data_IF_507665535199
#
_entry.id   IF_507665535199
#
_cell.length_a   1.000
_cell.length_b   1.000
_cell.length_c   1.000
_cell.angle_alpha   90.00
_cell.angle_beta   90.00
_cell.angle_gamma   90.00
#
_symmetry.space_group_name_H-M   'P 1'
#
loop_
_entity.id
_entity.type
_entity.pdbx_description
1 polymer ?
#
# COMPACT_ATOMS: atom_id res chain seq x y z
N UNK A 1 -39.32 -41.60 -9.52
CA UNK A 1 -39.21 -41.43 -10.81
C UNK A 1 -39.06 -39.92 -11.21
N UNK A 2 -37.37 -39.78 -11.06
CA UNK A 2 -37.10 -37.63 -11.49
C UNK A 2 -36.85 -37.96 -12.49
N UNK A 3 -37.05 -36.51 -13.45
CA UNK A 3 -36.19 -36.58 -14.74
C UNK A 3 -35.63 -35.52 -14.84
N UNK A 4 -34.24 -35.82 -15.24
CA UNK A 4 -33.54 -34.79 -15.00
C UNK A 4 -33.55 -34.04 -16.54
N UNK A 5 -33.63 -32.33 -16.58
CA UNK A 5 -33.43 -31.68 -18.22
C UNK A 5 -32.40 -31.07 -18.02
N UNK A 6 -31.32 -31.60 -19.03
CA UNK A 6 -30.37 -31.37 -19.53
C UNK A 6 -30.15 -29.77 -20.00
N UNK A 7 -29.45 -29.14 -19.94
CA UNK A 7 -29.78 -27.92 -20.45
C UNK A 7 -28.37 -27.60 -21.53
N UNK A 8 -28.47 -27.81 -22.77
CA UNK A 8 -27.36 -27.60 -23.48
C UNK A 8 -27.52 -26.41 -24.19
N UNK A 9 -26.26 -25.27 -24.15
CA UNK A 9 -26.34 -24.53 -25.32
C UNK A 9 -25.13 -23.80 -25.72
N UNK A 10 -24.64 -23.59 -26.98
CA UNK A 10 -23.51 -23.74 -27.48
C UNK A 10 -22.66 -22.43 -27.93
N UNK A 11 -21.23 -22.11 -27.12
CA UNK A 11 -20.08 -21.38 -27.90
C UNK A 11 -20.86 -19.91 -27.82
N UNK A 12 -19.92 -19.80 -26.96
CA UNK A 12 -19.57 -17.98 -27.49
C UNK A 12 -18.18 -18.08 -27.62
N UNK A 13 -17.74 -17.66 -28.57
CA UNK A 13 -16.33 -17.11 -29.03
C UNK A 13 -15.19 -16.75 -28.27
N UNK A 14 -14.29 -17.39 -28.09
CA UNK A 14 -12.42 -16.52 -27.69
C UNK A 14 -12.73 -15.05 -27.13
N UNK A 15 -13.06 -14.28 -26.13
CA UNK A 15 -12.54 -13.08 -25.95
C UNK A 15 -11.43 -13.22 -24.48
N UNK A 16 -10.59 -14.19 -24.90
CA UNK A 16 -9.60 -14.43 -23.51
C UNK A 16 -7.84 -14.23 -24.06
N UNK A 17 -8.08 -13.26 -25.45
CA UNK A 17 -6.59 -13.02 -25.74
C UNK A 17 -6.44 -11.65 -25.16
N UNK A 18 -7.46 -10.73 -25.40
CA UNK A 18 -7.08 -9.40 -25.29
C UNK A 18 -7.08 -8.93 -24.04
N UNK A 19 -7.89 -9.50 -22.93
CA UNK A 19 -7.78 -9.70 -21.49
C UNK A 19 -6.48 -9.75 -20.98
N UNK A 20 -5.60 -10.95 -21.07
CA UNK A 20 -4.89 -11.07 -20.90
C UNK A 20 -3.10 -10.55 -21.29
N UNK A 21 -3.13 -9.57 -22.31
CA UNK A 21 -2.47 -9.01 -22.95
C UNK A 21 -2.34 -7.51 -22.06
N UNK A 22 -3.48 -7.24 -21.72
CA UNK A 22 -4.13 -5.40 -20.95
C UNK A 22 -3.25 -5.80 -19.68
N UNK A 23 -3.71 -7.22 -18.99
CA UNK A 23 -3.28 -7.13 -17.43
C UNK A 23 -1.63 -7.74 -17.71
N UNK A 24 -1.05 -7.42 -18.33
CA UNK A 24 0.61 -7.56 -18.17
C UNK A 24 1.07 -6.46 -18.30
N UNK A 25 0.49 -5.62 -19.29
CA UNK A 25 0.66 -4.20 -19.88
C UNK A 25 0.41 -3.43 -18.75
N UNK A 26 -0.23 -3.62 -17.69
CA UNK A 26 -1.05 -2.73 -16.71
C UNK A 26 0.34 -2.79 -15.60
N UNK A 27 0.77 -4.30 -15.51
CA UNK A 27 1.41 -4.84 -14.45
C UNK A 27 3.03 -4.14 -14.44
N UNK A 28 3.43 -4.70 -15.49
CA UNK A 28 4.66 -3.42 -16.19
C UNK A 28 4.41 -2.03 -16.04
N UNK A 29 3.34 -1.99 -16.70
CA UNK A 29 3.47 0.27 -16.17
C UNK A 29 3.39 0.59 -15.03
N UNK A 30 2.85 -0.13 -14.22
CA UNK A 30 2.79 -0.22 -12.46
C UNK A 30 4.23 -0.11 -11.92
N UNK A 31 4.98 -1.00 -12.20
CA UNK A 31 6.42 -1.56 -12.06
C UNK A 31 7.11 -0.27 -12.63
N UNK A 32 6.62 0.47 -13.76
CA UNK A 32 7.45 1.49 -14.07
C UNK A 32 7.40 3.25 -13.73
N UNK A 33 5.90 3.13 -13.09
CA UNK A 33 5.96 4.12 -12.12
C UNK A 33 6.62 4.29 -10.57
N UNK A 34 6.66 3.24 -10.36
CA UNK A 34 7.40 2.77 -9.07
C UNK A 34 8.68 3.34 -8.90
N UNK A 35 9.06 3.85 -10.56
CA UNK A 35 10.77 4.32 -10.65
C UNK A 35 11.13 5.69 -10.42
N UNK A 36 9.36 6.44 -10.37
CA UNK A 36 9.63 7.89 -10.34
C UNK A 36 9.00 8.49 -9.01
N UNK A 37 9.09 7.50 -8.20
CA UNK A 37 8.89 7.85 -6.62
C UNK A 37 10.22 8.68 -6.06
N UNK A 38 9.95 10.07 -4.90
CA UNK A 38 10.99 10.45 -4.65
C UNK A 38 11.32 9.49 -3.22
N UNK A 39 11.99 9.33 -3.07
CA UNK A 39 12.28 8.89 -1.65
C UNK A 39 14.07 9.63 -0.73
N UNK A 40 13.69 9.52 0.53
CA UNK A 40 14.93 9.96 1.67
C UNK A 40 15.33 8.56 2.24
N UNK A 41 16.90 8.88 2.48
CA UNK A 41 17.27 8.04 2.96
C UNK A 41 17.84 8.28 4.26
N UNK A 42 17.49 8.38 5.44
CA UNK A 42 17.99 8.66 6.86
C UNK A 42 19.01 7.64 7.22
N UNK A 43 20.31 8.16 7.21
CA UNK A 43 21.73 7.77 6.91
C UNK A 43 21.85 7.20 8.45
N UNK A 44 21.05 7.84 9.47
CA UNK A 44 20.85 7.01 11.04
C UNK A 44 20.43 5.68 11.69
N UNK A 45 19.03 5.90 10.66
CA UNK A 45 18.66 4.50 10.73
C UNK A 45 18.75 3.82 9.60
N UNK A 46 19.18 4.02 8.42
CA UNK A 46 19.07 3.33 7.24
C UNK A 46 17.51 2.76 6.58
N UNK A 47 16.42 3.99 7.03
CA UNK A 47 15.64 3.93 6.35
C UNK A 47 15.02 4.50 5.43
N UNK A 48 14.27 4.11 4.53
CA UNK A 48 13.75 4.62 3.23
C UNK A 48 12.20 5.26 3.42
N UNK A 49 12.23 6.44 3.37
CA UNK A 49 10.62 7.35 3.68
C UNK A 49 10.34 7.69 2.42
N UNK A 50 9.15 7.44 2.14
CA UNK A 50 8.96 8.54 0.71
C UNK A 50 8.10 9.58 0.43
N UNK A 51 8.55 10.61 -0.02
CA UNK A 51 7.79 11.89 -0.34
C UNK A 51 6.84 11.88 -0.88
N UNK A 52 5.81 12.47 0.21
CA UNK A 52 4.43 12.58 -0.31
C UNK A 52 3.85 13.97 0.16
N UNK A 53 3.26 14.78 -0.67
CA UNK A 53 2.81 16.06 -0.59
C UNK A 53 1.41 16.21 -0.31
N UNK A 54 0.46 14.50 -0.71
CA UNK A 54 -0.99 14.81 -0.79
C UNK A 54 -0.79 14.56 0.79
N UNK A 55 0.24 13.53 2.22
CA UNK A 55 -0.07 13.65 2.98
C UNK A 55 -0.55 14.91 4.44
N UNK A 56 -1.18 14.81 5.39
CA UNK A 56 -1.59 15.67 6.33
C UNK A 56 -0.06 15.99 6.91
N UNK A 57 0.16 14.53 7.70
CA UNK A 57 1.25 14.06 8.33
C UNK A 57 2.03 12.91 7.71
N UNK A 58 3.46 13.05 8.85
CA UNK A 58 4.28 11.99 8.06
C UNK A 58 4.21 10.76 9.29
N UNK A 59 4.31 9.89 8.42
CA UNK A 59 3.83 8.22 9.32
C UNK A 59 5.95 7.68 9.48
N UNK A 60 5.92 7.23 10.37
CA UNK A 60 7.03 6.31 11.06
C UNK A 60 6.86 5.19 11.34
N UNK A 61 7.53 3.97 11.76
CA UNK A 61 7.23 2.72 11.77
C UNK A 61 7.42 2.74 13.08
N UNK A 62 6.06 2.35 13.90
CA UNK A 62 5.92 1.83 15.40
C UNK A 62 7.33 1.06 16.07
N UNK A 63 7.73 1.09 17.06
CA UNK A 63 8.70 0.55 18.28
C UNK A 63 7.97 -0.21 19.06
N UNK A 64 8.52 -1.06 19.64
CA UNK A 64 8.47 -1.40 20.81
C UNK A 64 8.37 -0.64 22.13
N UNK A 65 8.76 0.44 21.68
CA UNK A 65 8.22 2.30 22.83
C UNK A 65 6.67 2.26 23.13
N UNK A 66 6.49 2.49 21.78
CA UNK A 66 4.61 2.24 21.05
C UNK A 66 3.80 1.46 21.94
N UNK A 67 4.28 1.69 23.02
CA UNK A 67 2.69 0.68 23.59
C UNK A 67 1.01 0.95 23.50
N UNK A 68 0.85 2.15 23.50
CA UNK A 68 -0.37 2.82 23.51
C UNK A 68 -1.19 3.24 22.77
N UNK A 69 -2.07 2.61 21.78
CA UNK A 69 -2.58 3.25 20.55
C UNK A 69 -3.44 4.95 20.65
N UNK A 70 -2.81 5.80 19.57
CA UNK A 70 -3.36 7.54 19.92
C UNK A 70 -4.77 6.98 19.91
N UNK A 71 -5.55 7.93 20.71
CA UNK A 71 -7.06 8.42 20.72
C UNK A 71 -7.82 9.21 19.80
N UNK A 72 -7.07 9.36 18.49
CA UNK A 72 -6.88 9.62 17.28
C UNK A 72 -6.85 8.74 16.17
N UNK A 73 -7.75 8.83 15.20
CA UNK A 73 -8.48 8.35 13.69
C UNK A 73 -7.01 8.93 12.78
N UNK A 74 -6.29 8.54 11.97
CA UNK A 74 -6.02 8.77 10.34
C UNK A 74 -6.33 7.59 9.72
N UNK A 75 -6.42 8.06 8.28
CA UNK A 75 -7.04 7.76 7.13
C UNK A 75 -6.03 7.97 6.10
N UNK A 76 -5.76 6.46 5.22
CA UNK A 76 -5.20 6.91 3.78
C UNK A 76 -6.39 7.52 3.25
N UNK A 77 -5.77 7.98 1.34
CA UNK A 77 -6.27 8.47 0.92
C UNK A 77 -7.47 7.22 0.29
N UNK A 78 -7.39 5.94 0.27
CA UNK A 78 -8.58 4.74 0.02
C UNK A 78 -9.50 4.47 1.16
N UNK A 79 -9.56 5.65 1.99
CA UNK A 79 -10.32 5.43 3.42
C UNK A 79 -9.81 3.73 4.77
N UNK A 80 -9.02 3.75 4.09
CA UNK A 80 -7.93 2.64 5.53
C UNK A 80 -7.68 3.64 6.61
N UNK A 81 -8.12 2.99 7.66
CA UNK A 81 -8.04 3.70 9.26
C UNK A 81 -6.55 3.06 9.25
N UNK A 82 -6.18 3.46 9.58
CA UNK A 82 -4.12 3.60 10.36
C UNK A 82 -4.13 3.77 11.69
N UNK A 83 -4.01 3.38 12.10
CA UNK A 83 -3.69 2.50 13.85
C UNK A 83 -2.23 3.06 13.92
N UNK A 84 -2.20 4.29 14.96
CA UNK A 84 -1.50 5.32 15.11
C UNK A 84 -1.27 4.71 16.84
N UNK A 85 0.28 5.13 17.08
CA UNK A 85 0.67 5.07 18.51
C UNK A 85 1.41 6.39 19.42
N UNK A 86 0.45 7.30 18.70
CA UNK A 86 1.40 8.59 18.87
C UNK A 86 2.26 9.54 18.23
N UNK A 87 2.56 10.97 18.63
CA UNK A 87 3.57 11.50 18.16
C UNK A 87 4.95 11.15 18.27
N UNK A 88 5.62 10.95 17.44
CA UNK A 88 7.10 10.96 18.16
C UNK A 88 7.93 11.82 17.01
N UNK A 89 9.34 12.66 17.89
CA UNK A 89 9.82 13.36 17.18
C UNK A 89 10.95 12.43 16.58
N UNK A 90 10.94 12.63 14.80
CA UNK A 90 11.52 11.82 13.91
C UNK A 90 13.10 13.09 13.78
N UNK A 91 14.30 12.51 13.88
CA UNK A 91 15.25 13.16 13.70
C UNK A 91 16.05 12.76 12.22
N UNK A 92 16.18 13.27 11.71
CA UNK A 92 16.67 12.68 10.43
C UNK A 92 17.67 13.13 9.68
N UNK A 93 18.83 12.47 9.12
CA UNK A 93 20.00 12.50 8.67
C UNK A 93 20.02 12.23 7.62
N UNK A 94 19.91 13.62 6.91
CA UNK A 94 19.58 13.61 5.09
C UNK A 94 21.81 13.50 4.42
N UNK A 95 22.32 13.63 5.55
CA UNK A 95 23.67 13.98 4.94
C UNK A 95 23.82 15.65 4.70
N UNK A 96 23.20 16.47 5.39
CA UNK A 96 23.47 17.62 5.08
C UNK A 96 24.32 18.11 6.25
N UNK A 97 23.98 19.44 5.99
CA UNK A 97 24.96 20.36 7.57
C UNK A 97 24.10 20.41 8.86
N UNK A 98 23.13 19.94 8.98
CA UNK A 98 21.80 19.90 9.76
C UNK A 98 20.30 19.10 10.06
N UNK A 99 20.72 18.48 10.96
CA UNK A 99 19.50 17.29 11.47
C UNK A 99 17.97 17.94 11.25
N UNK A 100 17.22 17.29 10.35
CA UNK A 100 15.62 17.84 10.24
C UNK A 100 14.84 17.28 11.69
N UNK A 101 14.47 17.86 12.70
CA UNK A 101 13.60 17.69 13.51
C UNK A 101 12.23 18.35 13.02
N UNK A 102 11.36 16.83 13.40
CA UNK A 102 9.97 17.30 12.89
C UNK A 102 8.40 16.15 13.82
N UNK A 103 7.87 16.52 14.02
CA UNK A 103 6.56 15.87 14.48
C UNK A 103 6.21 14.75 13.66
N UNK A 104 5.90 12.98 13.75
CA UNK A 104 5.74 11.71 13.19
C UNK A 104 4.75 11.13 14.03
N UNK A 105 4.02 10.48 12.97
CA UNK A 105 3.37 9.41 13.79
C UNK A 105 3.71 8.39 14.04
N UNK A 106 3.98 7.38 14.49
CA UNK A 106 4.27 6.28 14.95
C UNK A 106 3.27 5.23 14.31
N UNK A 107 3.04 4.31 13.45
CA UNK A 107 2.24 3.25 12.97
C UNK A 107 3.13 1.93 13.03
N UNK A 108 1.96 0.70 13.58
CA UNK A 108 2.62 -0.21 13.58
C UNK A 108 2.09 -1.14 12.05
N UNK A 109 3.85 -0.69 11.20
CA UNK A 109 3.74 -1.56 10.24
C UNK A 109 3.47 -3.02 9.94
N UNK A 110 2.88 -2.97 9.80
CA UNK A 110 1.67 -4.24 8.66
C UNK A 110 2.38 -3.63 7.27
N UNK A 111 3.07 -3.79 6.64
CA UNK A 111 3.84 -2.98 5.61
C UNK A 111 2.76 -2.96 4.85
N UNK A 112 2.28 -1.61 4.85
CA UNK A 112 1.04 -1.18 3.30
C UNK A 112 1.91 -2.09 2.23
N UNK A 113 1.93 -3.38 2.39
CA UNK A 113 2.19 -4.33 0.96
C UNK A 113 0.61 -3.21 0.39
N UNK A 114 0.41 -2.98 -0.67
CA UNK A 114 -0.35 -2.90 -1.93
C UNK A 114 -0.77 -4.86 -1.43
N UNK A 115 -2.44 -4.26 -1.10
CA UNK A 115 -3.02 -5.55 -1.10
C UNK A 115 -3.11 -5.70 -2.84
N UNK A 116 -2.68 -6.99 -3.01
CA UNK A 116 -3.54 -7.28 -4.50
C UNK A 116 -5.07 -7.12 -4.54
N UNK A 117 -5.82 -6.85 -5.29
CA UNK A 117 -7.37 -6.35 -4.89
C UNK A 117 -7.53 -8.10 -5.30
N UNK A 118 -8.61 -8.18 -4.47
CA UNK A 118 -9.15 -9.57 -4.11
C UNK A 118 -9.52 -10.48 -5.06
N UNK A 119 -8.61 -11.24 -5.62
CA UNK A 119 -8.64 -12.28 -6.51
C UNK A 119 -10.37 -12.78 -7.17
N UNK A 120 -10.82 -12.09 -7.69
CA UNK A 120 -12.36 -12.39 -7.97
C UNK A 120 -12.04 -14.51 -8.31
N UNK A 121 -12.30 -14.84 -7.76
CA UNK A 121 -12.14 -16.34 -7.37
C UNK A 121 -13.27 -16.88 -8.71
N UNK A 122 -12.66 -17.62 -9.76
CA UNK A 122 -13.17 -17.88 -10.71
C UNK A 122 -13.31 -19.34 -10.42
N UNK A 123 -14.53 -19.99 -9.52
CA UNK A 123 -14.46 -21.04 -9.28
C UNK A 123 -15.80 -21.50 -8.88
N UNK A 124 -16.79 -21.28 -9.80
CA UNK A 124 -18.61 -21.68 -9.86
C UNK A 124 -18.45 -22.20 -11.76
#
# INVERSE_FOLDING_TARGET
MSTSLQLESKTTRKLNSAVSSATNSAAENVKEYRKFRLFVLDRRTNLHFLVDRGADVSIIPATSQNKKKAEYQLSAANGTEISTYGIEMLNLDLGLRHDFQFPSVANLGRAMGLQPLPEVNQNS
#
